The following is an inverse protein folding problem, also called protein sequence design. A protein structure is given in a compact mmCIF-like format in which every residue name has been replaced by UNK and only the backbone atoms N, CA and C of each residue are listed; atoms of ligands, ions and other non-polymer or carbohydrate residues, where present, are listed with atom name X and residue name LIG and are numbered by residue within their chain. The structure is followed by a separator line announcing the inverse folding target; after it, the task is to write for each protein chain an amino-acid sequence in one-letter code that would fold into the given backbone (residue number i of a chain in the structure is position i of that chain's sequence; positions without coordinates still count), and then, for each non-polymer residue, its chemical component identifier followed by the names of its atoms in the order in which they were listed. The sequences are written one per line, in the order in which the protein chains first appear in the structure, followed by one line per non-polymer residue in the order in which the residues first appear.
data_IF_872705037773
#
_entry.id   IF_872705037773
#
_cell.length_a   1.000
_cell.length_b   1.000
_cell.length_c   1.000
_cell.angle_alpha   90.00
_cell.angle_beta   90.00
_cell.angle_gamma   90.00
#
_symmetry.space_group_name_H-M   'P 1'
#
loop_
_entity.id
_entity.type
_entity.pdbx_description
1 polymer ?
#
# COMPACT_ATOMS: atom_id res chain seq x y z
N UNK A 1 28.96 13.20 13.91
CA UNK A 1 29.94 14.41 13.19
C UNK A 1 31.15 13.62 12.72
N UNK A 2 32.52 14.67 11.99
CA UNK A 2 33.45 14.08 12.00
C UNK A 2 34.40 14.10 12.91
N UNK A 3 35.26 12.89 13.04
CA UNK A 3 36.47 12.52 14.05
C UNK A 3 36.81 14.31 14.21
N UNK A 4 37.62 15.20 13.30
CA UNK A 4 37.73 15.84 14.09
C UNK A 4 37.18 17.73 14.17
N UNK A 5 35.97 17.39 14.00
CA UNK A 5 35.29 17.90 14.56
C UNK A 5 34.84 17.48 15.95
N UNK A 6 34.19 16.78 16.16
CA UNK A 6 34.63 16.48 17.50
C UNK A 6 35.74 16.26 18.46
N UNK A 7 36.79 16.41 18.15
CA UNK A 7 37.81 16.95 19.08
C UNK A 7 37.67 17.92 19.30
N UNK A 8 37.73 18.75 17.95
CA UNK A 8 37.09 20.20 18.08
C UNK A 8 36.41 20.82 19.18
N UNK A 9 35.06 19.86 19.24
CA UNK A 9 33.78 20.18 20.08
C UNK A 9 34.17 19.86 21.63
N UNK A 10 35.19 18.81 21.66
CA UNK A 10 36.05 19.03 23.15
C UNK A 10 36.48 19.66 23.71
N UNK A 11 36.98 20.68 23.50
CA UNK A 11 37.77 21.93 24.35
C UNK A 11 36.89 22.80 24.83
N UNK A 12 35.66 23.30 23.96
CA UNK A 12 34.82 24.17 24.73
C UNK A 12 33.99 23.43 25.34
N UNK A 13 33.98 22.09 25.82
CA UNK A 13 32.73 21.35 26.50
C UNK A 13 33.77 21.14 28.09
N UNK A 14 34.74 21.01 27.87
CA UNK A 14 35.69 21.08 28.93
C UNK A 14 35.93 21.82 29.31
N UNK A 15 35.68 23.64 29.52
CA UNK A 15 35.51 24.86 29.76
C UNK A 15 34.30 24.93 30.61
N UNK A 16 33.29 24.37 30.13
CA UNK A 16 31.71 24.41 30.71
C UNK A 16 31.04 23.28 31.32
N UNK A 17 31.33 22.48 32.44
CA UNK A 17 31.14 21.60 33.23
C UNK A 17 29.60 20.98 32.87
N UNK A 18 28.72 22.07 32.84
CA UNK A 18 26.89 22.11 32.52
C UNK A 18 26.63 21.83 31.84
N UNK A 19 27.19 22.48 30.33
CA UNK A 19 26.41 22.02 29.10
C UNK A 19 27.09 20.50 28.78
N UNK A 20 28.56 20.10 29.39
CA UNK A 20 29.21 18.94 29.02
C UNK A 20 28.22 18.15 29.62
N UNK A 21 27.68 18.29 31.20
CA UNK A 21 26.57 17.24 31.05
C UNK A 21 25.29 16.88 30.72
N UNK A 22 24.88 18.12 29.82
CA UNK A 22 23.62 18.12 29.26
C UNK A 22 24.03 17.58 27.86
N UNK A 23 25.03 17.46 27.33
CA UNK A 23 25.08 16.95 26.10
C UNK A 23 25.34 15.66 26.56
N UNK A 24 25.95 15.12 27.59
CA UNK A 24 26.12 13.48 27.57
C UNK A 24 24.82 12.98 28.27
N UNK A 25 23.97 13.51 28.83
CA UNK A 25 23.13 13.12 29.45
C UNK A 25 21.88 12.88 28.29
N UNK A 26 22.20 13.82 27.53
CA UNK A 26 20.35 13.82 26.36
C UNK A 26 21.10 13.81 24.70
N UNK A 27 22.32 14.01 24.68
CA UNK A 27 22.61 13.76 23.23
C UNK A 27 23.89 13.00 23.00
N UNK A 28 23.24 11.87 21.86
CA UNK A 28 24.16 10.85 21.29
C UNK A 28 25.00 11.23 20.03
N UNK A 29 26.35 11.29 20.54
CA UNK A 29 27.43 12.05 19.74
C UNK A 29 27.89 10.84 18.71
N UNK A 30 27.48 10.41 17.79
CA UNK A 30 28.44 9.46 16.59
C UNK A 30 29.47 10.16 15.63
N UNK A 31 30.79 9.54 15.64
CA UNK A 31 31.66 9.93 14.83
C UNK A 31 31.99 9.06 13.56
N UNK A 32 32.20 10.16 12.86
CA UNK A 32 32.31 9.59 11.68
C UNK A 32 33.38 9.52 10.77
N UNK A 33 33.56 8.71 9.62
CA UNK A 33 34.81 8.88 9.31
C UNK A 33 35.13 9.78 8.06
N UNK A 34 33.80 10.24 7.88
CA UNK A 34 33.47 11.25 6.88
C UNK A 34 34.62 12.91 7.03
N UNK A 35 35.28 13.40 6.91
CA UNK A 35 36.35 14.26 6.99
C UNK A 35 35.10 15.50 7.42
N UNK A 36 34.60 16.02 6.33
CA UNK A 36 33.47 17.18 6.19
C UNK A 36 32.40 16.63 5.36
N UNK A 37 31.20 16.94 5.77
CA UNK A 37 30.06 16.78 5.16
C UNK A 37 29.58 18.63 4.79
N UNK A 38 29.03 18.61 3.01
CA UNK A 38 28.55 20.15 2.95
C UNK A 38 27.34 20.32 3.72
N UNK A 39 27.32 21.28 3.91
CA UNK A 39 25.83 21.94 5.03
C UNK A 39 24.76 21.18 4.19
N UNK A 40 24.64 20.94 3.10
CA UNK A 40 22.97 20.95 2.31
C UNK A 40 22.69 19.34 2.82
N UNK A 41 23.67 18.63 2.57
CA UNK A 41 23.96 17.19 3.09
C UNK A 41 23.66 17.14 3.99
N UNK A 42 24.30 17.92 5.45
CA UNK A 42 23.60 18.25 6.50
C UNK A 42 22.03 18.27 6.63
N UNK A 43 21.49 19.27 6.16
CA UNK A 43 19.96 20.13 5.99
C UNK A 43 19.38 18.84 5.66
N UNK A 44 19.84 18.13 4.58
CA UNK A 44 19.11 17.20 4.10
C UNK A 44 18.41 16.01 4.86
N UNK A 45 19.72 15.57 5.75
CA UNK A 45 19.68 14.38 6.33
C UNK A 45 19.12 14.89 8.02
N UNK A 46 19.04 16.45 8.43
CA UNK A 46 18.23 16.57 9.85
C UNK A 46 16.79 16.81 9.69
N UNK A 47 16.26 16.75 11.16
CA UNK A 47 14.77 17.48 10.98
C UNK A 47 13.88 16.31 11.91
N UNK A 48 14.59 15.12 11.97
CA UNK A 48 14.10 14.52 12.99
C UNK A 48 13.99 14.72 14.00
N UNK A 49 13.49 14.35 15.19
CA UNK A 49 13.17 14.85 16.22
C UNK A 49 14.12 13.83 17.36
N UNK A 50 13.86 13.03 16.87
CA UNK A 50 15.35 12.04 17.33
C UNK A 50 16.68 12.25 17.03
N UNK A 51 16.80 12.82 15.76
CA UNK A 51 18.31 13.27 15.18
C UNK A 51 18.31 12.64 14.40
N UNK A 52 19.48 12.25 13.87
CA UNK A 52 20.11 10.96 13.28
C UNK A 52 19.71 10.03 13.44
N UNK A 53 19.34 8.65 12.25
CA UNK A 53 19.99 7.25 12.70
C UNK A 53 21.39 7.03 12.78
N UNK A 54 21.72 6.48 13.50
CA UNK A 54 23.04 5.55 13.76
C UNK A 54 23.25 4.77 13.21
N UNK A 55 24.96 4.74 12.67
CA UNK A 55 25.54 3.89 11.42
C UNK A 55 25.22 2.44 11.61
N UNK A 56 25.23 2.12 13.37
CA UNK A 56 24.51 0.93 13.37
C UNK A 56 23.47 0.14 13.09
N UNK A 57 22.10 1.34 13.69
CA UNK A 57 21.03 0.40 13.36
C UNK A 57 20.74 0.29 11.80
N UNK A 58 21.83 0.90 10.52
CA UNK A 58 21.66 1.00 9.45
C UNK A 58 22.26 -0.06 8.63
N UNK A 59 23.01 -1.09 9.82
CA UNK A 59 23.27 -2.40 9.14
C UNK A 59 22.56 -3.69 9.14
N UNK A 60 21.32 -3.30 9.56
CA UNK A 60 20.91 -5.25 10.20
C UNK A 60 20.33 -5.39 8.19
N UNK A 61 20.68 -6.73 7.89
CA UNK A 61 20.49 -6.74 6.27
C UNK A 61 18.88 -7.41 6.45
N UNK A 62 18.46 -6.15 5.22
CA UNK A 62 17.04 -5.89 4.56
C UNK A 62 17.17 -6.69 3.66
N UNK A 63 15.89 -7.66 3.55
CA UNK A 63 15.60 -8.32 2.60
C UNK A 63 14.35 -6.99 1.35
N UNK A 64 14.92 -6.92 0.70
CA UNK A 64 14.30 -6.24 -0.02
C UNK A 64 13.92 -6.55 -1.79
N UNK A 65 14.22 -7.51 -2.37
CA UNK A 65 14.05 -7.97 -3.30
C UNK A 65 12.69 -8.66 -3.85
N UNK A 66 12.19 -8.49 -4.70
CA UNK A 66 10.68 -9.53 -4.78
C UNK A 66 10.52 -10.78 -5.34
N UNK A 67 9.72 -11.55 -4.62
CA UNK A 67 9.45 -13.22 -4.25
C UNK A 67 8.99 -12.98 -5.82
N UNK A 68 9.59 -14.55 -6.97
CA UNK A 68 8.64 -14.99 -8.13
C UNK A 68 7.82 -15.60 -7.91
N UNK A 69 6.88 -15.40 -7.89
CA UNK A 69 5.47 -16.36 -8.02
C UNK A 69 5.16 -17.44 -9.12
N UNK A 70 4.95 -18.29 -9.17
CA UNK A 70 4.72 -19.66 -10.13
C UNK A 70 4.49 -19.22 -11.52
N UNK A 71 3.43 -18.16 -11.47
CA UNK A 71 3.00 -17.52 -12.39
C UNK A 71 4.12 -17.02 -13.58
N UNK A 72 4.64 -16.22 -12.64
CA UNK A 72 6.27 -15.22 -13.21
C UNK A 72 7.27 -16.29 -13.80
N UNK A 73 7.38 -17.17 -12.72
CA UNK A 73 8.19 -17.78 -13.52
C UNK A 73 7.54 -19.41 -14.61
N UNK A 74 6.65 -19.50 -14.50
CA UNK A 74 5.86 -20.30 -15.74
C UNK A 74 6.28 -19.74 -16.83
N UNK A 75 5.93 -18.12 -17.18
CA UNK A 75 6.21 -17.05 -18.02
C UNK A 75 7.41 -16.79 -18.28
N UNK A 76 8.19 -16.45 -17.41
CA UNK A 76 9.81 -16.36 -17.59
C UNK A 76 10.18 -17.57 -18.54
N UNK A 77 9.96 -18.80 -18.10
CA UNK A 77 10.40 -19.94 -18.67
C UNK A 77 9.90 -20.00 -20.15
N UNK A 78 8.76 -19.24 -20.54
CA UNK A 78 7.96 -19.84 -21.96
C UNK A 78 8.87 -18.38 -22.77
N UNK A 79 9.37 -16.97 -22.17
CA UNK A 79 9.99 -16.25 -23.17
C UNK A 79 11.41 -16.07 -22.85
N UNK A 80 11.99 -16.95 -22.24
CA UNK A 80 13.28 -17.40 -21.99
C UNK A 80 13.76 -18.33 -23.04
N UNK A 81 13.27 -18.28 -24.17
CA UNK A 81 14.83 -18.76 -25.44
C UNK A 81 15.59 -17.88 -25.92
N UNK A 82 16.19 -16.41 -24.53
CA UNK A 82 17.20 -15.77 -24.51
C UNK A 82 17.53 -15.34 -23.32
N UNK A 83 18.61 -14.78 -23.53
CA UNK A 83 19.60 -14.61 -22.37
C UNK A 83 19.04 -13.54 -21.15
N UNK A 84 19.09 -14.37 -19.73
CA UNK A 84 18.83 -13.21 -18.65
C UNK A 84 19.76 -12.09 -18.63
N UNK A 85 19.36 -10.92 -17.95
CA UNK A 85 20.14 -9.70 -17.55
C UNK A 85 20.49 -9.88 -16.18
N UNK A 86 21.88 -9.41 -16.23
CA UNK A 86 23.16 -9.62 -14.85
C UNK A 86 22.31 -9.44 -13.64
N UNK A 87 21.56 -8.05 -13.97
CA UNK A 87 20.80 -7.37 -12.81
C UNK A 87 19.91 -7.86 -11.92
N UNK A 88 18.71 -9.09 -12.85
CA UNK A 88 17.90 -9.55 -12.31
C UNK A 88 18.37 -10.88 -11.37
N UNK A 89 19.66 -11.46 -11.49
CA UNK A 89 20.31 -12.21 -10.79
C UNK A 89 20.32 -11.67 -9.13
N UNK A 90 21.21 -10.70 -9.02
CA UNK A 90 21.14 -9.58 -8.27
C UNK A 90 20.30 -9.27 -7.06
N UNK A 91 19.19 -9.08 -7.77
CA UNK A 91 17.63 -8.71 -6.87
C UNK A 91 17.79 -9.79 -6.17
N UNK A 92 17.36 -11.28 -7.07
CA UNK A 92 16.92 -12.26 -6.59
C UNK A 92 17.53 -12.69 -5.47
N UNK A 93 19.28 -12.28 -5.30
CA UNK A 93 19.56 -12.78 -4.05
C UNK A 93 19.50 -12.04 -3.00
N UNK A 94 18.76 -11.09 -3.03
CA UNK A 94 18.41 -10.10 -1.72
C UNK A 94 16.62 -10.49 -1.86
N UNK A 95 16.03 -11.42 -2.03
CA UNK A 95 14.36 -11.69 -1.62
C UNK A 95 14.66 -12.72 -0.80
N UNK A 96 13.43 -12.72 -0.03
CA UNK A 96 13.38 -13.46 1.31
C UNK A 96 13.10 -14.64 0.68
N UNK A 97 13.32 -15.77 1.09
CA UNK A 97 12.54 -16.88 1.42
C UNK A 97 11.46 -17.01 1.41
N UNK A 98 10.82 -17.76 0.02
CA UNK A 98 9.33 -17.62 0.02
C UNK A 98 7.76 -18.43 1.39
N UNK A 99 8.84 -18.88 2.47
CA UNK A 99 8.14 -19.49 3.54
C UNK A 99 8.78 -18.51 4.77
N UNK A 100 9.45 -17.54 4.82
CA UNK A 100 10.01 -16.37 6.24
C UNK A 100 8.96 -16.27 6.84
N UNK A 101 7.53 -15.87 5.83
CA UNK A 101 6.11 -15.33 6.86
C UNK A 101 5.28 -16.38 5.89
N UNK A 102 4.17 -16.59 6.38
CA UNK A 102 3.41 -17.57 6.12
C UNK A 102 2.52 -16.52 5.09
N UNK A 103 2.66 -17.01 3.77
CA UNK A 103 1.92 -16.39 2.81
C UNK A 103 0.06 -17.01 2.37
N UNK A 104 -0.80 -16.53 2.09
CA UNK A 104 -1.92 -17.38 1.79
C UNK A 104 -2.04 -17.72 0.77
N UNK A 105 -2.31 -18.63 0.05
CA UNK A 105 -2.07 -19.79 -1.35
C UNK A 105 -3.07 -19.00 -2.02
N UNK A 106 -2.51 -18.78 -3.05
CA UNK A 106 -2.94 -17.88 -4.95
C UNK A 106 -4.36 -18.23 -5.30
N UNK A 107 -5.55 -17.80 -4.94
CA UNK A 107 -6.91 -18.17 -5.91
C UNK A 107 -6.72 -18.33 -6.54
N UNK A 108 -7.19 -19.38 -7.47
CA UNK A 108 -7.52 -19.17 -9.08
C UNK A 108 -7.70 -17.92 -10.09
N UNK A 109 -8.41 -17.05 -9.31
CA UNK A 109 -8.94 -15.86 -9.50
C UNK A 109 -7.86 -14.57 -9.66
N UNK A 110 -7.05 -14.78 -8.32
CA UNK A 110 -5.76 -14.09 -8.55
C UNK A 110 -4.81 -14.49 -9.69
N UNK A 111 -4.48 -15.50 -9.77
CA UNK A 111 -3.55 -16.56 -11.05
C UNK A 111 -3.94 -15.98 -12.35
N UNK A 112 -5.26 -15.80 -12.73
CA UNK A 112 -5.86 -15.42 -13.56
C UNK A 112 -5.66 -14.02 -13.58
N UNK A 113 -5.97 -13.02 -13.23
CA UNK A 113 -5.65 -11.20 -12.80
C UNK A 113 -4.34 -11.17 -13.02
N UNK A 114 -3.29 -11.64 -12.61
CA UNK A 114 -2.03 -11.59 -13.30
C UNK A 114 -1.43 -12.28 -14.49
N UNK A 115 -2.34 -13.12 -15.04
CA UNK A 115 -2.25 -13.23 -16.57
C UNK A 115 -2.50 -12.32 -17.06
N UNK A 116 -3.58 -11.85 -16.75
CA UNK A 116 -4.08 -10.52 -17.50
C UNK A 116 -3.27 -9.17 -17.29
N UNK A 117 -3.15 -9.00 -16.25
CA UNK A 117 -1.90 -7.81 -15.77
C UNK A 117 -0.59 -8.17 -16.83
N UNK A 118 -0.19 -9.26 -16.82
CA UNK A 118 1.25 -9.22 -17.32
C UNK A 118 1.43 -9.51 -19.14
N UNK A 119 0.07 -9.47 -19.89
CA UNK A 119 -0.38 -9.69 -21.16
C UNK A 119 -0.30 -8.25 -20.69
N UNK A 120 -0.86 -7.12 -20.42
CA UNK A 120 -1.32 -5.77 -20.22
C UNK A 120 -0.02 -5.14 -20.05
N UNK A 121 0.51 -5.59 -19.37
CA UNK A 121 2.07 -4.72 -19.16
C UNK A 121 2.98 -5.00 -20.27
N UNK A 122 2.60 -5.55 -21.68
CA UNK A 122 3.00 -5.86 -22.78
C UNK A 122 2.85 -5.01 -23.54
N UNK A 123 1.67 -4.00 -23.47
CA UNK A 123 0.85 -2.95 -23.73
C UNK A 123 1.26 -1.59 -23.15
N UNK A 124 2.03 -1.73 -22.11
CA UNK A 124 1.98 -0.34 -21.50
C UNK A 124 3.55 0.06 -22.34
N UNK A 125 3.12 1.54 -22.20
CA UNK A 125 4.39 2.23 -23.07
C UNK A 125 5.99 2.64 -21.82
N UNK A 126 6.69 2.80 -22.40
CA UNK A 126 7.98 3.22 -21.49
C UNK A 126 7.83 4.36 -21.09
N UNK A 127 7.99 4.57 -19.80
CA UNK A 127 7.85 5.97 -19.53
C UNK A 127 9.35 6.55 -19.57
N UNK A 128 9.40 7.99 -20.33
CA UNK A 128 11.23 8.28 -20.69
C UNK A 128 10.69 9.84 -20.67
N UNK A 129 11.49 10.75 -20.99
CA UNK A 129 11.85 12.16 -21.03
C UNK A 129 11.01 12.74 -22.23
N UNK A 130 11.50 11.68 -23.39
CA UNK A 130 10.42 12.03 -24.62
C UNK A 130 8.77 11.49 -24.55
N UNK A 131 8.68 10.32 -23.85
CA UNK A 131 7.79 10.19 -23.67
C UNK A 131 7.32 9.88 -22.40
N UNK A 132 6.76 11.34 -21.77
CA UNK A 132 5.95 11.45 -20.79
C UNK A 132 4.83 10.77 -19.97
N UNK A 133 4.32 10.24 -19.02
CA UNK A 133 3.07 9.96 -18.58
C UNK A 133 2.13 10.72 -18.89
N UNK A 134 0.69 10.12 -19.01
CA UNK A 134 -0.50 11.11 -19.37
C UNK A 134 -1.23 10.99 -17.82
N UNK A 135 -1.37 12.48 -17.07
CA UNK A 135 -2.15 12.75 -15.72
C UNK A 135 -3.61 12.77 -16.38
N UNK A 136 -4.68 12.36 -15.81
CA UNK A 136 -5.90 12.90 -15.37
C UNK A 136 -6.46 13.16 -13.80
N UNK A 137 -7.01 14.06 -14.36
CA UNK A 137 -7.40 14.60 -12.05
C UNK A 137 -8.95 14.12 -12.18
N UNK A 138 -9.00 13.65 -11.38
CA UNK A 138 -10.77 13.50 -10.82
C UNK A 138 -10.92 14.21 -9.74
N UNK A 139 -11.86 15.26 -9.72
CA UNK A 139 -12.67 15.94 -8.61
C UNK A 139 -13.71 15.45 -8.07
N UNK A 140 -13.73 15.11 -6.70
CA UNK A 140 -14.91 14.47 -5.94
C UNK A 140 -15.71 15.70 -6.37
N UNK A 141 -17.34 15.38 -7.06
CA UNK A 141 -17.85 16.61 -6.97
C UNK A 141 -19.22 15.72 -5.81
N UNK A 142 -19.66 16.86 -4.62
CA UNK A 142 -20.68 17.07 -3.73
C UNK A 142 -20.52 16.20 -2.70
N UNK A 143 -18.67 16.21 -2.73
CA UNK A 143 -18.07 15.72 -1.02
C UNK A 143 -18.93 16.67 -0.21
N UNK A 144 -19.58 15.85 0.40
CA UNK A 144 -20.01 16.86 1.83
C UNK A 144 -18.93 16.95 3.02
N UNK A 145 -18.33 17.79 3.55
CA UNK A 145 -17.54 17.92 4.05
C UNK A 145 -15.98 17.48 3.75
N UNK A 146 -15.80 16.84 2.96
CA UNK A 146 -14.21 16.91 1.97
C UNK A 146 -14.27 15.80 1.89
N UNK A 147 -13.10 15.71 0.76
CA UNK A 147 -12.38 14.17 0.65
C UNK A 147 -11.09 13.95 1.97
N UNK A 148 -11.00 13.04 2.80
CA UNK A 148 -9.87 12.63 3.51
C UNK A 148 -8.63 11.63 2.29
N UNK A 149 -9.41 10.65 2.18
CA UNK A 149 -8.49 9.66 1.39
C UNK A 149 -9.24 9.09 -0.23
N UNK A 150 -8.49 8.36 -1.10
CA UNK A 150 -8.68 7.95 -2.06
C UNK A 150 -8.10 6.54 -2.49
N UNK A 151 -8.13 5.35 -2.84
CA UNK A 151 -7.35 4.35 -3.60
C UNK A 151 -8.48 4.08 -5.01
N UNK A 152 -7.64 3.22 -5.61
CA UNK A 152 -7.98 2.69 -6.99
C UNK A 152 -7.53 1.29 -6.72
N UNK A 153 -8.34 0.46 -7.24
CA UNK A 153 -7.83 -1.40 -7.55
C UNK A 153 -6.95 -1.34 -8.27
N UNK A 154 -6.12 -1.96 -8.55
CA UNK A 154 -4.74 -3.11 -8.97
C UNK A 154 -5.27 -2.90 -10.54
N UNK A 155 -6.63 -2.89 -10.74
CA UNK A 155 -6.77 -3.37 -12.12
C UNK A 155 -7.17 -1.86 -12.75
N UNK A 156 -7.62 -1.09 -12.37
CA UNK A 156 -8.00 0.45 -12.20
C UNK A 156 -9.45 0.00 -13.08
N UNK A 157 -10.28 -0.94 -12.52
CA UNK A 157 -11.85 -0.81 -12.32
C UNK A 157 -12.13 0.17 -11.42
N UNK A 158 -12.20 0.21 -10.20
CA UNK A 158 -13.14 0.59 -9.20
C UNK A 158 -12.09 2.09 -7.91
N UNK A 159 -12.43 2.73 -7.66
CA UNK A 159 -12.51 4.00 -7.23
C UNK A 159 -12.98 3.84 -5.71
N UNK A 160 -12.36 3.85 -4.69
CA UNK A 160 -13.15 4.43 -3.44
C UNK A 160 -12.04 5.84 -2.85
N UNK A 161 -13.55 6.95 -2.43
CA UNK A 161 -13.42 7.86 -1.89
C UNK A 161 -13.93 7.80 -0.26
N UNK A 162 -12.99 8.05 0.78
CA UNK A 162 -13.11 8.10 2.09
C UNK A 162 -13.62 9.60 2.59
N UNK A 163 -14.73 9.64 3.16
CA UNK A 163 -15.11 10.99 3.24
C UNK A 163 -14.99 11.47 4.43
N UNK A 164 -14.83 13.25 4.77
CA UNK A 164 -14.66 12.83 6.32
C UNK A 164 -15.83 12.98 7.63
N UNK A 165 -16.86 12.86 6.74
CA UNK A 165 -18.09 12.59 7.48
C UNK A 165 -18.09 11.02 7.71
N UNK A 166 -17.25 10.38 7.52
CA UNK A 166 -17.02 8.76 7.52
C UNK A 166 -17.77 8.15 6.58
N UNK A 167 -18.38 8.22 5.63
CA UNK A 167 -18.43 8.09 4.41
C UNK A 167 -18.02 7.37 3.59
N UNK A 168 -17.63 6.37 3.08
CA UNK A 168 -17.11 5.63 1.91
C UNK A 168 -17.72 5.47 0.63
N UNK A 169 -17.45 6.07 -0.60
CA UNK A 169 -17.71 6.26 -1.51
C UNK A 169 -17.41 5.32 -2.90
N UNK A 170 -17.81 4.39 -3.26
CA UNK A 170 -17.36 3.36 -4.05
C UNK A 170 -17.89 3.84 -5.53
N UNK A 171 -16.73 3.81 -6.16
CA UNK A 171 -17.21 4.04 -7.80
C UNK A 171 -16.72 2.88 -8.78
N UNK A 172 -17.46 1.98 -9.62
CA UNK A 172 -16.92 1.31 -10.33
C UNK A 172 -17.33 2.48 -11.99
N UNK A 173 -16.17 2.30 -12.89
CA UNK A 173 -15.66 2.53 -14.11
C UNK A 173 -16.09 1.71 -15.07
N UNK A 174 -15.62 0.23 -14.82
CA UNK A 174 -16.09 -0.76 -15.92
C UNK A 174 -17.43 -1.21 -15.59
N UNK A 175 -18.27 -1.01 -17.23
CA UNK A 175 -19.59 -1.32 -17.45
C UNK A 175 -19.87 -2.74 -16.94
N UNK A 176 -18.82 -3.64 -17.56
CA UNK A 176 -19.02 -5.22 -17.31
C UNK A 176 -18.86 -5.79 -16.19
N UNK A 177 -18.29 -4.64 -15.06
CA UNK A 177 -18.08 -4.98 -13.75
C UNK A 177 -18.22 -3.96 -12.56
N UNK A 178 -19.63 -3.70 -12.96
CA UNK A 178 -20.89 -2.80 -11.74
C UNK A 178 -20.63 -3.77 -10.57
N UNK A 179 -20.87 -2.40 -9.47
CA UNK A 179 -20.72 -3.40 -8.33
C UNK A 179 -21.82 -4.75 -7.88
N UNK A 180 -21.54 -5.39 -8.25
CA UNK A 180 -22.72 -6.61 -8.09
C UNK A 180 -23.34 -6.60 -7.20
N UNK A 181 -24.41 -6.50 -7.09
CA UNK A 181 -25.41 -7.38 -5.63
C UNK A 181 -25.77 -8.74 -5.36
N UNK A 182 -25.63 -8.96 -4.47
CA UNK A 182 -26.16 -10.56 -4.27
C UNK A 182 -27.91 -10.37 -4.29
N UNK A 183 -28.34 -11.11 -4.76
CA UNK A 183 -29.84 -11.81 -4.53
C UNK A 183 -30.57 -11.66 -3.59
N UNK A 184 -31.76 -11.31 -3.38
CA UNK A 184 -32.33 -11.61 -1.87
C UNK A 184 -32.54 -13.29 -1.29
N UNK A 185 -32.01 -13.18 -0.34
CA UNK A 185 -32.24 -14.50 0.53
C UNK A 185 -33.14 -15.70 0.35
N UNK A 186 -34.27 -15.43 0.00
CA UNK A 186 -35.32 -16.36 -0.21
C UNK A 186 -34.84 -16.65 -1.93
N UNK A 187 -34.21 -16.15 -2.57
CA UNK A 187 -34.09 -16.05 -4.11
C UNK A 187 -32.93 -16.74 -3.73
N UNK A 188 -32.37 -16.95 -3.06
CA UNK A 188 -30.50 -17.47 -3.15
C UNK A 188 -30.70 -19.24 -2.45
N UNK A 189 -31.78 -19.16 -1.82
CA UNK A 189 -32.57 -20.33 -1.31
C UNK A 189 -32.58 -21.51 -2.16
N UNK A 190 -32.94 -20.48 -3.66
CA UNK A 190 -33.88 -22.05 -4.14
C UNK A 190 -32.76 -21.91 -5.38
N UNK A 191 -31.85 -21.55 -5.53
CA UNK A 191 -30.49 -21.78 -6.37
C UNK A 191 -29.60 -23.01 -6.38
N UNK A 192 -29.48 -23.62 -7.71
CA UNK A 192 -29.36 -24.98 -7.73
C UNK A 192 -27.77 -24.95 -7.66
N UNK A 193 -27.19 -25.47 -6.55
CA UNK A 193 -25.77 -25.22 -6.44
C UNK A 193 -24.75 -25.77 -7.48
N UNK A 194 -25.26 -26.92 -8.17
CA UNK A 194 -24.62 -28.03 -9.24
C UNK A 194 -24.92 -27.08 -10.35
N UNK A 195 -25.49 -25.88 -10.53
CA UNK A 195 -25.53 -25.50 -11.99
C UNK A 195 -23.98 -24.71 -12.42
N UNK A 196 -24.40 -24.88 -13.41
CA UNK A 196 -23.01 -24.49 -14.20
C UNK A 196 -22.26 -23.26 -14.10
N UNK A 197 -23.35 -22.23 -14.30
CA UNK A 197 -23.53 -20.75 -13.87
C UNK A 197 -23.95 -20.08 -12.28
N UNK A 198 -23.85 -21.02 -12.10
CA UNK A 198 -23.99 -20.30 -10.41
C UNK A 198 -24.19 -19.00 -10.25
N UNK A 199 -23.19 -17.83 -11.01
CA UNK A 199 -22.85 -16.61 -10.68
C UNK A 199 -23.55 -15.96 -11.04
N UNK A 200 -24.54 -16.22 -12.57
CA UNK A 200 -25.68 -15.30 -12.92
C UNK A 200 -27.07 -15.62 -12.22
N UNK A 201 -26.98 -17.06 -11.35
CA UNK A 201 -27.86 -17.40 -10.56
C UNK A 201 -27.99 -16.19 -9.27
N UNK A 202 -26.59 -15.71 -8.78
CA UNK A 202 -26.29 -15.24 -7.25
C UNK A 202 -27.04 -14.12 -7.37
N UNK A 203 -26.23 -13.21 -8.68
CA UNK A 203 -26.07 -12.19 -8.90
C UNK A 203 -27.19 -11.21 -8.91
N UNK A 204 -27.89 -10.57 -8.85
CA UNK A 204 -29.01 -9.43 -9.72
C UNK A 204 -28.28 -8.40 -10.44
N UNK A 205 -27.89 -9.05 -11.09
CA UNK A 205 -27.37 -7.96 -12.79
C UNK A 205 -28.24 -6.39 -12.82
N UNK A 206 -29.88 -6.71 -12.53
CA UNK A 206 -30.79 -5.79 -12.86
C UNK A 206 -30.38 -4.63 -11.68
N UNK A 207 -29.91 -4.73 -10.48
CA UNK A 207 -29.66 -3.79 -9.19
C UNK A 207 -28.41 -3.29 -9.30
N UNK A 208 -27.66 -3.80 -10.61
CA UNK A 208 -26.03 -3.16 -10.81
C UNK A 208 -25.55 -1.53 -10.33
N UNK A 209 -25.21 -1.43 -9.49
CA UNK A 209 -24.81 0.42 -9.25
C UNK A 209 -23.12 0.49 -9.89
N UNK A 210 -23.15 1.78 -10.50
CA UNK A 210 -21.85 2.34 -10.50
C UNK A 210 -21.40 2.56 -9.75
N UNK A 211 -22.43 3.42 -8.54
CA UNK A 211 -21.58 3.79 -7.25
C UNK A 211 -22.92 3.38 -5.91
N UNK A 212 -21.95 3.05 -5.02
CA UNK A 212 -22.47 3.40 -3.66
C UNK A 212 -21.77 3.63 -2.67
N UNK A 213 -22.55 4.35 -1.65
CA UNK A 213 -22.03 4.32 -0.72
C UNK A 213 -22.24 3.45 0.82
N UNK A 214 -20.87 3.63 1.51
CA UNK A 214 -20.46 2.75 2.76
C UNK A 214 -21.15 3.46 4.22
N UNK A 215 -21.52 3.24 4.50
CA UNK A 215 -22.32 3.75 5.87
C UNK A 215 -21.77 3.21 7.02
N UNK A 216 -20.94 3.42 7.98
CA UNK A 216 -20.53 3.05 9.45
C UNK A 216 -19.50 3.46 10.02
N UNK A 217 -18.61 4.30 9.62
CA UNK A 217 -17.78 5.13 10.73
C UNK A 217 -18.75 6.54 11.09
N UNK A 218 -18.17 6.38 12.18
CA UNK A 218 -18.84 7.78 12.99
C UNK A 218 -17.70 9.40 12.79
N UNK A 219 -16.54 8.49 11.85
CA UNK A 219 -15.85 10.02 12.14
C UNK A 219 -14.98 9.80 10.61
N UNK A 220 -14.39 11.00 10.19
CA UNK A 220 -12.72 11.08 8.88
C UNK A 220 -12.26 9.71 8.74
N UNK A 221 -12.74 9.14 7.46
CA UNK A 221 -12.18 8.11 6.97
C UNK A 221 -10.41 8.54 6.43
N UNK A 222 -9.58 7.99 7.11
CA UNK A 222 -8.20 8.54 6.67
C UNK A 222 -7.56 7.52 6.11
N UNK A 223 -7.99 6.22 6.10
CA UNK A 223 -7.31 5.59 4.38
C UNK A 223 -7.70 4.52 4.20
N UNK A 224 -8.12 4.11 3.19
CA UNK A 224 -8.44 3.30 2.02
C UNK A 224 -7.97 2.23 1.49
N UNK A 225 -7.85 0.72 1.43
CA UNK A 225 -6.90 -0.31 0.47
C UNK A 225 -8.09 -1.29 -0.02
N UNK A 226 -7.76 -1.54 -1.40
CA UNK A 226 -8.32 -2.68 -2.17
C UNK A 226 -7.75 -3.82 -1.64
N UNK A 227 -8.21 -5.11 -1.41
CA UNK A 227 -7.28 -6.38 -1.63
C UNK A 227 -6.95 -6.45 -3.01
N UNK A 228 -5.74 -7.27 -3.05
CA UNK A 228 -5.71 -7.30 -4.43
C UNK A 228 -6.85 -8.09 -5.74
N UNK A 229 -7.55 -8.90 -4.86
CA UNK A 229 -8.45 -9.37 -5.79
C UNK A 229 -9.96 -9.14 -5.72
N UNK A 230 -9.79 -7.42 -5.32
CA UNK A 230 -10.92 -7.09 -5.63
C UNK A 230 -12.32 -7.52 -4.97
N UNK A 231 -12.38 -8.45 -3.46
CA UNK A 231 -13.23 -8.60 -3.04
C UNK A 231 -13.36 -8.02 -1.64
N UNK A 232 -12.68 -7.05 -1.08
CA UNK A 232 -12.39 -6.59 -0.12
C UNK A 232 -11.85 -5.13 0.20
N UNK A 233 -12.37 -4.49 0.77
CA UNK A 233 -11.70 -3.17 1.30
C UNK A 233 -11.63 -3.01 2.83
N UNK A 234 -10.51 -2.25 3.10
CA UNK A 234 -10.21 -2.00 4.38
C UNK A 234 -10.17 -0.63 4.82
N UNK A 235 -10.25 -0.08 5.48
CA UNK A 235 -10.85 0.82 5.97
C UNK A 235 -10.41 1.94 7.54
N UNK A 236 -9.85 2.66 7.85
CA UNK A 236 -9.64 3.25 9.04
C UNK A 236 -9.81 4.66 9.06
N UNK A 237 -10.20 4.90 10.54
CA UNK A 237 -10.86 6.17 10.73
C UNK A 237 -10.37 6.66 11.96
N UNK A 238 -10.82 8.32 12.17
CA UNK A 238 -10.90 8.83 13.48
C UNK A 238 -11.62 8.08 14.25
N UNK A 239 -12.61 7.31 14.66
CA UNK A 239 -13.48 6.51 15.11
C UNK A 239 -12.42 5.27 16.18
N UNK A 240 -11.27 5.18 15.67
CA UNK A 240 -10.42 4.26 16.12
C UNK A 240 -10.58 2.95 16.20
N UNK A 241 -11.08 2.69 14.72
CA UNK A 241 -11.66 1.41 14.42
C UNK A 241 -11.14 1.53 13.18
N UNK A 242 -10.52 0.01 12.52
CA UNK A 242 -10.50 -0.59 11.67
C UNK A 242 -11.48 -1.03 10.79
N UNK A 243 -12.16 -1.34 9.42
CA UNK A 243 -13.07 -1.92 8.74
C UNK A 243 -12.90 -2.47 7.84
N UNK A 244 -13.47 -3.98 7.77
CA UNK A 244 -13.01 -4.73 6.65
C UNK A 244 -14.78 -4.47 6.26
N UNK A 245 -14.72 -4.33 4.61
CA UNK A 245 -16.08 -3.99 4.06
C UNK A 245 -16.22 -5.67 2.41
N UNK A 246 -16.74 -6.31 2.55
CA UNK A 246 -17.03 -7.05 1.70
C UNK A 246 -17.52 -5.95 0.27
N UNK A 247 -17.02 -6.02 -0.70
CA UNK A 247 -17.11 -5.56 -1.70
C UNK A 247 -18.70 -6.01 -2.77
N UNK A 248 -19.01 -7.46 -2.57
CA UNK A 248 -20.04 -8.14 -2.58
C UNK A 248 -21.25 -7.86 -2.38
N UNK A 249 -21.06 -8.08 -1.31
CA UNK A 249 -22.32 -7.67 -0.13
C UNK A 249 -22.54 -6.27 0.25
N UNK A 250 -21.50 -5.52 0.11
CA UNK A 250 -21.81 -3.89 0.50
C UNK A 250 -21.69 -3.52 1.52
N UNK A 251 -21.14 -4.65 2.65
CA UNK A 251 -21.68 -4.39 3.94
C UNK A 251 -20.10 -4.14 4.88
N UNK A 252 -20.35 -4.28 6.13
CA UNK A 252 -19.34 -4.39 6.74
C UNK A 252 -19.22 -6.00 7.01
N UNK A 253 -17.92 -6.68 7.22
CA UNK A 253 -17.85 -8.14 7.86
C UNK A 253 -17.00 -7.78 9.07
N UNK A 254 -16.27 -7.49 9.56
CA UNK A 254 -15.28 -6.67 10.73
C UNK A 254 -14.76 -5.76 10.99
N UNK A 255 -14.81 -5.60 12.45
CA UNK A 255 -14.64 -4.39 12.84
C UNK A 255 -13.43 -4.58 14.13
N UNK A 256 -12.43 -3.78 13.84
CA UNK A 256 -10.92 -3.98 14.52
C UNK A 256 -11.09 -2.78 15.32
N UNK A 257 -11.13 -2.99 16.74
CA UNK A 257 -11.23 -1.42 17.91
C UNK A 257 -9.53 -1.38 18.32
N UNK A 258 -9.20 -0.36 18.24
CA UNK A 258 -8.14 0.33 18.57
C UNK A 258 -7.99 1.46 19.62
N UNK A 259 -7.12 1.73 20.55
CA UNK A 259 -7.74 3.11 21.76
C UNK A 259 -7.46 4.25 20.75
N UNK A 260 -6.97 4.01 19.84
CA UNK A 260 -6.10 5.59 19.73
C UNK A 260 -6.83 5.54 17.75
N UNK A 261 -7.53 6.74 16.91
CA UNK A 261 -7.04 7.17 15.50
C UNK A 261 -6.27 6.33 14.73
N UNK A 262 -6.46 5.95 14.09
CA UNK A 262 -6.07 4.69 12.79
C UNK A 262 -5.57 6.10 11.60
N UNK A 263 -4.62 6.02 11.46
CA UNK A 263 -4.15 6.94 10.28
C UNK A 263 -3.91 6.06 8.76
N UNK A 264 -3.66 5.13 8.83
CA UNK A 264 -3.18 4.05 7.58
C UNK A 264 -3.49 2.89 8.08
N UNK A 265 -4.00 2.33 7.02
CA UNK A 265 -4.36 0.76 6.74
C UNK A 265 -3.33 -0.17 5.77
#
# INVERSE_FOLDING_TARGET
MSKSSLKQLEIPLARTPTIKNIVKEHITLEASDVVSKLRSSIECQMGGVLGQVSKNEKRHKMHYGVLKDDVSQAIEKKKTRGKELKDSKKSQALAPVPDRIPLPPLSEALREERRKAMRDANKLTLVSQESPPSVCMLTALNAYGGVSCCDVSDDSSMLCIGGSDGSIELTAFDEDQKLKTLRDMEELERIDTDADNISDLLYDYGSAKSEVTLHGHSGPVYSTHFSPDNRLLVTSSLDSTIRLWSLETQKNVVVYRLSRPVWQV
#
